data_IF_561911602716
#
_entry.id   IF_561911602716
#
_cell.length_a   1.000
_cell.length_b   1.000
_cell.length_c   1.000
_cell.angle_alpha   90.00
_cell.angle_beta   90.00
_cell.angle_gamma   90.00
#
_symmetry.space_group_name_H-M   'P 1'
#
loop_
_entity.id
_entity.type
_entity.pdbx_description
1 polymer ?
#
# COMPACT_ATOMS: atom_id res chain seq x y z
N UNK A 1 -72.60 -25.94 -70.33
CA UNK A 1 -71.49 -25.52 -70.65
C UNK A 1 -71.28 -24.37 -69.80
N UNK A 2 -69.80 -24.69 -69.19
CA UNK A 2 -69.41 -23.83 -68.14
C UNK A 2 -68.08 -23.49 -67.96
N UNK A 3 -68.30 -22.37 -67.77
CA UNK A 3 -66.94 -21.53 -67.47
C UNK A 3 -66.49 -21.57 -66.19
N UNK A 4 -65.37 -22.20 -66.73
CA UNK A 4 -64.06 -22.14 -64.92
C UNK A 4 -63.83 -20.70 -64.64
N UNK A 5 -63.95 -19.86 -63.83
CA UNK A 5 -63.26 -18.91 -63.27
C UNK A 5 -61.84 -19.51 -62.89
N UNK A 6 -60.93 -18.75 -63.35
CA UNK A 6 -58.99 -18.81 -62.80
C UNK A 6 -59.06 -17.96 -61.83
N UNK A 7 -59.16 -18.59 -60.17
CA UNK A 7 -58.52 -17.89 -59.19
C UNK A 7 -56.57 -17.50 -58.92
N UNK A 8 -56.38 -16.55 -59.76
CA UNK A 8 -55.36 -16.13 -59.28
C UNK A 8 -55.24 -15.85 -57.31
N UNK A 9 -54.51 -16.64 -56.81
CA UNK A 9 -53.83 -16.78 -55.88
C UNK A 9 -52.61 -16.54 -55.35
N UNK A 10 -52.15 -15.09 -54.84
CA UNK A 10 -51.21 -14.22 -54.82
C UNK A 10 -50.77 -14.99 -53.50
N UNK A 11 -49.82 -15.89 -53.63
CA UNK A 11 -48.67 -15.79 -52.47
C UNK A 11 -47.84 -14.92 -51.68
N UNK A 12 -48.35 -14.48 -51.02
CA UNK A 12 -47.30 -13.41 -50.48
C UNK A 12 -46.55 -13.79 -49.88
N UNK A 13 -45.38 -13.31 -49.82
CA UNK A 13 -43.71 -13.96 -49.32
C UNK A 13 -43.56 -13.31 -48.01
N UNK A 14 -43.84 -14.03 -47.65
CA UNK A 14 -43.47 -13.45 -46.00
C UNK A 14 -42.18 -13.56 -45.62
N UNK A 15 -41.37 -12.29 -45.92
CA UNK A 15 -39.98 -11.67 -46.08
C UNK A 15 -39.78 -11.61 -44.38
N UNK A 16 -39.28 -12.93 -43.69
CA UNK A 16 -38.78 -12.79 -41.90
C UNK A 16 -37.60 -12.25 -41.88
N UNK A 17 -37.46 -10.66 -42.10
CA UNK A 17 -36.69 -9.77 -41.48
C UNK A 17 -35.87 -10.70 -39.99
N UNK A 18 -35.14 -11.63 -40.00
CA UNK A 18 -34.43 -11.82 -38.73
C UNK A 18 -33.34 -10.60 -38.19
N UNK A 19 -33.88 -9.88 -37.45
CA UNK A 19 -33.16 -8.68 -36.76
C UNK A 19 -32.31 -9.63 -35.83
N UNK A 20 -31.05 -9.90 -36.07
CA UNK A 20 -30.13 -10.14 -35.24
C UNK A 20 -29.30 -8.96 -34.23
N UNK A 21 -30.59 -9.41 -33.34
CA UNK A 21 -29.53 -8.29 -32.26
C UNK A 21 -28.17 -8.48 -31.70
N UNK A 22 -27.04 -8.02 -32.04
CA UNK A 22 -25.88 -7.90 -31.40
C UNK A 22 -25.85 -8.07 -30.17
N UNK A 23 -25.75 -8.04 -28.93
CA UNK A 23 -26.05 -7.96 -27.51
C UNK A 23 -24.27 -7.41 -27.56
N UNK A 24 -24.06 -6.00 -27.35
CA UNK A 24 -22.39 -5.84 -27.61
C UNK A 24 -22.49 -6.16 -25.94
N UNK A 25 -21.79 -6.83 -25.66
CA UNK A 25 -21.08 -7.43 -24.01
C UNK A 25 -19.87 -5.85 -24.15
N UNK A 26 -20.49 -4.83 -23.61
CA UNK A 26 -19.41 -3.61 -22.85
C UNK A 26 -18.86 -4.73 -21.63
N UNK A 27 -17.26 -5.48 -21.97
CA UNK A 27 -17.01 -5.66 -20.91
C UNK A 27 -16.16 -4.78 -20.03
N UNK A 28 -17.02 -4.35 -19.18
CA UNK A 28 -16.34 -3.52 -18.25
C UNK A 28 -14.94 -3.74 -17.93
N UNK A 29 -13.94 -3.20 -18.33
CA UNK A 29 -12.96 -3.43 -17.47
C UNK A 29 -12.81 -2.59 -16.13
N UNK A 30 -13.03 -3.89 -15.49
CA UNK A 30 -12.29 -3.16 -13.92
C UNK A 30 -11.54 -2.52 -13.85
N UNK A 31 -11.37 -1.79 -13.44
CA UNK A 31 -9.61 -0.99 -13.01
C UNK A 31 -9.80 -1.51 -11.83
N UNK A 32 -8.31 -2.15 -11.40
CA UNK A 32 -7.93 -2.63 -10.46
C UNK A 32 -7.86 -1.70 -9.42
N UNK A 33 -8.27 -1.94 -8.15
CA UNK A 33 -7.92 -1.07 -7.02
C UNK A 33 -6.89 -0.59 -7.11
N UNK A 34 -6.48 0.70 -6.59
CA UNK A 34 -4.75 1.43 -6.07
C UNK A 34 -4.65 0.72 -5.23
N UNK A 35 -3.18 -0.04 -5.30
CA UNK A 35 -2.47 -0.87 -4.13
C UNK A 35 -2.29 -0.06 -3.22
N UNK A 36 -1.92 -0.72 -1.90
CA UNK A 36 -1.94 -0.03 -0.39
C UNK A 36 -1.14 0.75 -0.05
N UNK A 37 -0.41 1.06 -0.58
CA UNK A 37 1.21 2.20 -0.87
C UNK A 37 0.95 2.86 -1.83
N UNK A 38 -0.04 3.32 -2.81
CA UNK A 38 0.08 3.90 -4.04
C UNK A 38 0.24 5.61 -3.40
N UNK A 39 -0.38 5.90 -2.52
CA UNK A 39 -0.70 7.09 -1.86
C UNK A 39 0.68 7.41 -0.90
N UNK A 40 1.46 6.23 -0.43
CA UNK A 40 2.35 7.11 0.32
C UNK A 40 3.92 7.07 -0.73
N UNK A 41 3.72 6.87 -2.26
CA UNK A 41 5.14 7.67 -2.88
C UNK A 41 5.17 8.90 -2.59
N UNK A 42 6.78 9.20 -2.83
CA UNK A 42 7.27 10.91 -2.67
C UNK A 42 8.16 11.11 -1.51
N UNK A 43 8.17 12.02 -1.23
CA UNK A 43 8.89 12.87 -0.09
C UNK A 43 8.29 13.19 0.74
N UNK A 44 8.38 13.02 1.81
CA UNK A 44 7.86 13.04 3.65
C UNK A 44 9.31 13.49 4.13
N UNK A 45 8.68 14.64 5.13
CA UNK A 45 9.82 15.16 6.33
C UNK A 45 8.62 15.42 7.49
N UNK A 46 9.29 15.19 8.62
CA UNK A 46 8.63 16.00 9.80
C UNK A 46 9.67 14.96 11.06
N UNK A 47 9.05 15.65 12.42
CA UNK A 47 9.78 15.65 13.45
C UNK A 47 9.15 15.52 14.55
N UNK A 48 9.31 14.65 15.84
CA UNK A 48 8.84 13.98 16.59
C UNK A 48 9.53 13.83 18.03
N UNK A 49 9.49 12.84 18.56
CA UNK A 49 10.24 12.37 19.94
C UNK A 49 10.56 11.18 19.72
N UNK A 50 11.89 11.09 20.61
CA UNK A 50 12.18 9.64 20.84
C UNK A 50 12.43 9.65 22.57
N UNK A 51 11.71 8.64 23.61
CA UNK A 51 11.61 8.77 24.53
C UNK A 51 12.93 7.29 24.99
N UNK A 52 13.69 8.01 26.33
CA UNK A 52 14.41 6.31 26.80
C UNK A 52 13.72 6.19 28.11
N UNK A 53 14.20 5.03 28.19
CA UNK A 53 13.70 4.12 29.54
C UNK A 53 14.28 4.93 30.58
N UNK A 54 15.20 5.86 30.55
CA UNK A 54 15.40 6.72 31.63
C UNK A 54 14.53 7.88 32.03
N UNK A 55 13.17 7.82 31.49
CA UNK A 55 12.73 9.05 31.03
C UNK A 55 13.01 10.32 30.12
N UNK A 56 13.67 10.66 29.76
CA UNK A 56 14.93 11.51 29.08
C UNK A 56 13.78 11.50 27.58
N UNK A 57 13.28 12.57 26.64
CA UNK A 57 12.85 12.41 26.02
C UNK A 57 13.93 13.73 24.92
N UNK A 58 13.97 13.47 23.60
CA UNK A 58 14.97 13.97 22.58
C UNK A 58 14.09 14.20 21.53
N UNK A 59 14.33 15.19 20.60
CA UNK A 59 13.26 15.60 19.59
C UNK A 59 14.60 14.64 18.55
N UNK A 60 13.42 14.20 17.76
CA UNK A 60 13.81 13.70 16.41
C UNK A 60 13.69 14.28 15.19
N UNK A 61 14.09 14.42 14.11
CA UNK A 61 13.90 14.85 12.88
C UNK A 61 14.15 13.86 11.96
N UNK A 62 13.01 13.53 11.10
CA UNK A 62 12.92 12.28 10.04
C UNK A 62 13.03 12.82 8.53
N UNK A 63 13.15 12.20 7.70
CA UNK A 63 12.86 12.70 6.00
C UNK A 63 12.77 11.01 5.59
N UNK A 64 11.92 11.00 5.29
CA UNK A 64 11.95 9.38 4.21
C UNK A 64 11.29 9.83 2.78
N UNK A 65 11.74 8.88 1.91
CA UNK A 65 11.53 8.63 0.60
C UNK A 65 10.88 7.11 0.34
N UNK A 66 9.72 7.43 -0.33
CA UNK A 66 9.09 6.02 -0.61
C UNK A 66 9.17 5.78 -2.42
N UNK A 67 9.60 4.97 -2.57
CA UNK A 67 9.15 4.06 -3.78
C UNK A 67 8.02 3.06 -4.64
N UNK A 68 7.07 3.45 -4.94
CA UNK A 68 6.15 2.59 -5.18
C UNK A 68 6.07 1.81 -6.30
N UNK A 69 6.18 0.51 -6.25
CA UNK A 69 6.53 -0.41 -7.67
C UNK A 69 5.20 -0.91 -7.95
N UNK A 70 4.95 -1.39 -9.58
CA UNK A 70 4.05 -2.59 -10.22
C UNK A 70 2.30 -1.56 -9.42
N UNK A 71 1.76 -2.66 -9.24
CA UNK A 71 0.20 -2.12 -8.82
C UNK A 71 0.22 -1.96 -7.34
N UNK A 72 1.06 -1.01 -6.90
CA UNK A 72 0.89 -0.47 -5.88
C UNK A 72 1.26 -0.65 -4.30
N UNK A 73 1.56 -2.20 -4.42
CA UNK A 73 1.66 -3.32 -3.62
C UNK A 73 3.16 -3.67 -2.83
N UNK A 74 3.95 -2.96 -3.54
CA UNK A 74 5.43 -3.02 -2.76
C UNK A 74 5.95 -1.45 -3.08
N UNK A 75 6.61 -1.61 -1.54
CA UNK A 75 7.05 -0.17 -1.36
C UNK A 75 8.82 -0.34 -0.72
N UNK A 76 9.08 0.66 -1.73
CA UNK A 76 10.96 0.75 -1.07
C UNK A 76 10.81 2.00 -0.16
N UNK A 77 11.30 2.07 1.31
CA UNK A 77 11.85 2.70 1.80
C UNK A 77 12.99 3.60 2.15
N UNK A 78 13.29 4.87 1.81
CA UNK A 78 14.67 5.00 2.72
C UNK A 78 14.63 6.14 3.53
N UNK A 79 14.51 5.90 4.63
CA UNK A 79 14.50 6.66 6.15
C UNK A 79 15.64 6.98 6.77
N UNK A 80 15.64 8.34 6.93
CA UNK A 80 16.48 8.91 7.90
C UNK A 80 15.86 9.72 9.03
N UNK A 81 16.42 9.55 10.49
CA UNK A 81 16.40 10.47 11.30
C UNK A 81 17.38 10.34 12.18
N UNK A 82 17.20 11.86 12.59
CA UNK A 82 18.73 12.27 13.55
C UNK A 82 17.91 12.69 15.10
N UNK A 83 18.29 12.61 15.98
CA UNK A 83 18.64 13.30 17.32
C UNK A 83 19.87 14.21 17.45
N UNK A 84 19.60 14.93 18.47
CA UNK A 84 21.14 15.73 18.34
C UNK A 84 22.53 14.95 18.84
N UNK A 85 22.07 14.11 19.75
CA UNK A 85 22.90 12.36 19.84
C UNK A 85 23.44 11.42 18.65
N UNK A 86 22.39 11.49 18.26
CA UNK A 86 22.30 9.87 17.10
C UNK A 86 21.46 10.47 15.46
N UNK A 87 22.48 8.94 14.86
CA UNK A 87 21.64 9.42 13.18
C UNK A 87 21.31 7.48 12.92
N UNK A 88 20.17 7.61 12.44
CA UNK A 88 19.63 6.75 11.97
C UNK A 88 19.06 6.70 10.60
N UNK A 89 19.45 5.50 9.64
CA UNK A 89 19.38 5.42 7.95
C UNK A 89 19.04 4.07 8.12
N UNK A 90 17.86 3.66 7.76
CA UNK A 90 16.83 2.53 7.60
C UNK A 90 16.36 2.60 5.89
N UNK A 91 16.76 1.32 5.45
CA UNK A 91 16.54 0.97 4.02
C UNK A 91 15.21 -0.27 4.30
N UNK A 92 14.29 -0.39 3.86
CA UNK A 92 13.02 -1.23 3.97
C UNK A 92 12.32 -1.48 2.68
N UNK A 93 12.04 -2.94 2.22
CA UNK A 93 11.40 -3.16 1.20
C UNK A 93 10.22 -4.24 1.59
N UNK A 94 9.18 -3.77 1.46
CA UNK A 94 7.89 -4.19 1.98
C UNK A 94 6.82 -4.35 0.96
N UNK A 95 6.34 -5.51 0.84
CA UNK A 95 5.20 -6.28 -0.45
C UNK A 95 3.66 -6.64 0.78
N UNK A 96 2.55 -5.98 0.33
CA UNK A 96 1.51 -6.35 0.73
C UNK A 96 0.98 -7.75 0.17
N UNK A 97 0.18 -8.51 0.84
CA UNK A 97 -0.33 -9.48 0.11
C UNK A 97 -1.99 -8.98 0.26
N UNK A 98 -2.81 -8.69 -0.60
CA UNK A 98 -3.89 -7.80 -0.67
C UNK A 98 -4.90 -9.40 -0.01
N UNK A 99 -5.07 -10.84 -0.31
CA UNK A 99 -5.70 -12.02 -0.43
C UNK A 99 -5.32 -12.11 1.52
N UNK A 100 -4.46 -12.01 2.00
CA UNK A 100 -3.75 -12.10 3.38
C UNK A 100 -4.13 -10.66 4.49
N UNK A 101 -4.38 -9.56 3.79
CA UNK A 101 -4.15 -8.17 4.61
C UNK A 101 -3.16 -8.31 5.07
N UNK A 102 -1.71 -9.05 4.97
CA UNK A 102 -0.40 -9.00 5.23
C UNK A 102 0.39 -8.32 4.39
N UNK A 103 1.23 -7.57 5.45
CA UNK A 103 3.12 -7.67 5.04
C UNK A 103 3.74 -8.41 4.96
N UNK A 104 5.00 -8.57 4.31
CA UNK A 104 6.25 -9.30 4.43
C UNK A 104 7.35 -7.94 4.19
N UNK A 105 8.56 -8.20 4.60
CA UNK A 105 9.51 -7.47 3.84
C UNK A 105 11.06 -7.64 4.41
N UNK A 106 11.59 -6.52 4.10
CA UNK A 106 13.20 -6.86 4.88
C UNK A 106 13.35 -5.64 5.26
N UNK A 107 14.82 -5.21 5.90
CA UNK A 107 14.91 -3.39 6.64
C UNK A 107 16.40 -3.67 6.63
N UNK A 108 17.08 -2.89 6.65
CA UNK A 108 18.91 -2.76 7.31
C UNK A 108 18.74 -1.64 7.50
N UNK A 109 19.83 -1.38 8.90
CA UNK A 109 19.80 -0.27 9.21
C UNK A 109 21.28 0.09 9.08
N UNK A 110 21.89 0.98 8.22
CA UNK A 110 23.00 1.28 8.00
C UNK A 110 24.24 1.63 9.16
N UNK A 111 24.17 2.67 9.82
CA UNK A 111 24.35 3.21 11.25
C UNK A 111 25.07 1.98 12.08
N UNK A 112 24.71 0.82 12.38
CA UNK A 112 25.10 -0.29 12.99
C UNK A 112 25.14 -1.77 12.45
N UNK A 113 24.39 -1.46 11.41
CA UNK A 113 24.99 -2.79 10.56
C UNK A 113 24.26 -4.34 10.48
N UNK A 114 22.66 -2.99 11.24
CA UNK A 114 21.46 -4.16 11.37
C UNK A 114 20.63 -4.21 10.58
N UNK A 115 20.29 -5.43 10.56
CA UNK A 115 19.37 -6.00 9.28
C UNK A 115 18.57 -6.96 9.76
N UNK A 116 17.31 -7.02 9.13
CA UNK A 116 16.53 -8.48 9.71
C UNK A 116 14.82 -7.95 8.69
N UNK A 117 13.87 -8.68 9.83
CA UNK A 117 12.34 -8.70 8.73
C UNK A 117 11.81 -8.22 9.52
N UNK A 118 10.81 -7.80 8.24
CA UNK A 118 9.28 -7.05 8.20
C UNK A 118 7.73 -7.71 8.42
N UNK A 119 7.07 -8.40 9.39
CA UNK A 119 6.14 -9.07 9.42
C UNK A 119 4.92 -8.06 9.65
N UNK A 120 3.58 -8.83 9.39
CA UNK A 120 2.78 -7.86 10.07
C UNK A 120 1.05 -7.80 8.85
N UNK A 121 0.24 -6.63 9.45
CA UNK A 121 -1.07 -6.66 8.44
C UNK A 121 -0.88 -4.88 8.38
N UNK A 122 -1.98 -4.98 6.90
CA UNK A 122 -2.05 -3.72 6.71
C UNK A 122 -3.58 -3.43 6.21
N UNK A 123 -4.03 -2.54 6.16
CA UNK A 123 -5.69 -1.84 5.46
C UNK A 123 -5.40 -0.65 5.03
N UNK A 124 -6.42 0.09 4.34
CA UNK A 124 -6.34 1.25 3.71
C UNK A 124 -5.59 2.22 4.84
N UNK A 125 -4.59 3.09 4.90
CA UNK A 125 -4.26 3.83 5.98
C UNK A 125 -3.54 3.49 7.18
N UNK A 126 -3.80 2.19 7.44
CA UNK A 126 -2.88 1.61 8.42
C UNK A 126 -2.27 0.31 8.27
N UNK A 127 -0.64 0.69 8.95
CA UNK A 127 0.22 -0.69 8.92
C UNK A 127 0.41 -0.97 10.80
N UNK A 128 0.40 -1.89 10.97
CA UNK A 128 1.26 -2.19 12.34
C UNK A 128 2.14 -3.68 11.39
N UNK A 129 3.18 -3.61 11.89
CA UNK A 129 4.52 -4.40 11.90
C UNK A 129 4.96 -4.80 13.08
N UNK A 130 5.61 -5.88 12.80
CA UNK A 130 6.46 -6.77 13.77
C UNK A 130 7.94 -6.36 13.11
N UNK A 131 9.03 -5.42 13.47
CA UNK A 131 10.56 -5.32 13.11
C UNK A 131 11.15 -5.89 13.83
N UNK A 132 12.01 -7.21 13.36
CA UNK A 132 12.93 -7.98 14.07
C UNK A 132 14.36 -8.36 13.57
N UNK A 133 15.71 -7.89 14.18
CA UNK A 133 16.93 -8.27 13.94
C UNK A 133 17.27 -9.96 12.87
N UNK A 134 18.22 -10.06 12.53
CA UNK A 134 18.34 -11.45 12.26
C UNK A 134 18.15 -12.33 13.06
N UNK A 135 19.83 -12.01 14.29
CA UNK A 135 19.93 -12.16 15.70
C UNK A 135 18.56 -12.31 16.54
N UNK A 136 17.68 -11.83 16.35
CA UNK A 136 16.96 -11.68 17.39
C UNK A 136 17.16 -10.56 18.31
N UNK A 137 18.33 -9.77 18.60
CA UNK A 137 18.35 -8.96 19.72
C UNK A 137 17.31 -7.95 19.64
N UNK A 138 16.73 -7.42 17.76
CA UNK A 138 16.15 -5.66 18.08
C UNK A 138 14.62 -6.70 17.71
N UNK A 139 13.59 -6.42 18.77
CA UNK A 139 12.46 -6.48 18.15
C UNK A 139 11.42 -4.83 18.14
N UNK A 140 11.04 -4.35 17.15
CA UNK A 140 9.82 -3.48 17.69
C UNK A 140 8.92 -3.39 17.11
N UNK A 141 7.46 -2.88 17.30
CA UNK A 141 6.49 -2.86 17.17
C UNK A 141 5.89 -1.57 16.55
N UNK A 142 5.79 -1.67 15.26
CA UNK A 142 5.53 0.01 14.31
C UNK A 142 4.36 0.34 14.20
N UNK A 143 3.70 1.12 13.86
CA UNK A 143 2.40 1.44 13.80
C UNK A 143 2.29 2.49 12.87
N UNK A 144 1.58 2.28 11.58
CA UNK A 144 1.92 4.16 10.55
C UNK A 144 0.37 4.23 10.42
N UNK A 145 0.22 5.07 10.44
CA UNK A 145 -0.98 5.87 10.17
C UNK A 145 -0.81 6.77 9.23
N UNK A 146 -1.72 6.53 7.77
CA UNK A 146 -1.39 7.65 7.10
C UNK A 146 -2.84 8.12 6.16
N UNK A 147 -2.85 9.95 6.74
CA UNK A 147 -4.26 10.50 6.17
C UNK A 147 -3.76 11.46 4.99
N UNK A 148 -4.00 11.25 3.90
CA UNK A 148 -3.91 12.29 2.79
C UNK A 148 -1.96 12.21 2.96
N UNK A 149 -1.75 13.70 3.01
CA UNK A 149 -0.57 13.94 3.30
C UNK A 149 0.58 14.21 4.47
N UNK A 150 -0.50 13.06 5.71
CA UNK A 150 -0.01 13.65 7.02
C UNK A 150 0.26 12.07 7.44
N UNK A 151 1.25 11.43 7.93
CA UNK A 151 1.66 10.12 8.64
C UNK A 151 1.96 9.99 9.94
N UNK A 152 1.31 9.62 10.48
CA UNK A 152 1.82 9.50 11.97
C UNK A 152 2.85 7.94 12.39
N UNK A 153 3.54 7.72 12.80
CA UNK A 153 4.54 7.06 12.74
C UNK A 153 4.81 6.58 14.19
N UNK A 154 4.86 5.23 14.95
CA UNK A 154 4.80 5.17 16.33
C UNK A 154 5.53 3.91 16.34
N UNK A 155 6.59 4.10 16.92
CA UNK A 155 7.51 2.68 17.09
C UNK A 155 7.88 2.56 18.73
N UNK A 156 7.85 1.06 19.26
CA UNK A 156 8.18 0.61 20.22
C UNK A 156 9.03 -0.02 20.26
N UNK A 157 10.42 -0.67 20.68
CA UNK A 157 11.14 -1.24 20.96
C UNK A 157 10.77 -2.12 21.87
N UNK A 158 11.41 -3.17 21.86
CA UNK A 158 11.03 -4.12 22.95
C UNK A 158 12.63 -4.95 23.18
N UNK A 159 13.14 -4.86 25.02
CA UNK A 159 14.04 -4.81 25.07
C UNK A 159 15.37 -4.08 24.57
N UNK A 160 14.84 -2.65 24.43
CA UNK A 160 15.94 -1.80 24.58
C UNK A 160 15.81 -0.50 25.21
N UNK A 161 16.87 0.26 24.99
CA UNK A 161 17.19 1.41 26.17
C UNK A 161 16.17 2.81 25.57
N UNK A 162 15.08 2.76 24.21
CA UNK A 162 14.51 3.32 24.11
C UNK A 162 13.31 3.28 23.98
N UNK A 163 12.16 3.68 24.38
CA UNK A 163 10.65 2.78 25.29
C UNK A 163 9.78 3.33 23.87
N UNK A 164 10.09 4.53 23.03
CA UNK A 164 9.43 5.14 22.15
C UNK A 164 9.82 5.78 21.12
N UNK A 165 9.01 6.00 20.01
CA UNK A 165 10.04 6.96 18.52
C UNK A 165 8.12 7.30 18.09
N UNK A 166 8.06 8.07 18.11
CA UNK A 166 6.45 8.87 17.89
C UNK A 166 6.97 10.18 16.81
N UNK A 167 6.37 10.05 15.90
CA UNK A 167 6.93 10.94 14.95
C UNK A 167 5.93 11.53 13.84
N UNK A 168 5.70 12.58 13.55
CA UNK A 168 4.68 12.80 12.13
C UNK A 168 5.58 13.55 10.87
N UNK A 169 5.14 12.96 9.93
CA UNK A 169 5.52 13.45 8.52
C UNK A 169 4.37 13.79 8.01
N UNK A 170 4.92 15.07 6.99
CA UNK A 170 4.37 15.22 5.80
C UNK A 170 4.72 15.35 4.56
N UNK A 171 4.12 14.91 3.57
CA UNK A 171 4.71 15.05 2.04
C UNK A 171 5.00 16.08 1.78
N UNK A 172 6.02 16.07 1.18
CA UNK A 172 7.07 17.13 0.59
C UNK A 172 7.09 17.72 -0.96
N UNK A 173 7.05 16.45 -1.45
CA UNK A 173 7.04 16.17 -2.90
C UNK A 173 6.16 14.82 -3.59
#
# INVERSE_FOLDING_TARGET
MTWESLGWRYRALRIAAAAAAFAAIAASASEAAPGLFTNMAGKWRGDGSLSWTTGEVERIRCQATYEVEGDGNKITQSLTCATDSTKLVVKSTITYRPAAGAIVGDWREATYGINGRVSGSASAGSIRALVQSGDKNFTARVTVVTRGREQDVLIRPENFNVTEVAVKLRKTG
#
